data_IF_986928371193
#
_entry.id   IF_986928371193
#
_cell.length_a   1.000
_cell.length_b   1.000
_cell.length_c   1.000
_cell.angle_alpha   90.00
_cell.angle_beta   90.00
_cell.angle_gamma   90.00
#
_symmetry.space_group_name_H-M   'P 1'
#
loop_
_entity.id
_entity.type
_entity.pdbx_description
1 polymer ?
#
# COMPACT_ATOMS: atom_id res chain seq x y z
N UNK A 1 17.61 -114.99 96.30
CA UNK A 1 18.58 -114.27 95.46
C UNK A 1 19.03 -115.58 94.35
N UNK A 2 18.54 -115.67 92.84
CA UNK A 2 19.28 -116.89 92.50
C UNK A 2 20.26 -116.62 91.81
N UNK A 3 20.97 -117.63 92.13
CA UNK A 3 22.69 -117.55 91.83
C UNK A 3 22.58 -117.57 89.76
N UNK A 4 22.78 -116.70 89.45
CA UNK A 4 23.17 -116.74 87.90
C UNK A 4 23.63 -117.40 87.16
N UNK A 5 25.07 -117.68 87.89
CA UNK A 5 25.99 -118.78 87.31
C UNK A 5 25.40 -120.22 87.06
N UNK A 6 24.34 -120.44 88.14
CA UNK A 6 23.66 -121.73 87.95
C UNK A 6 22.43 -121.90 87.20
N UNK A 7 21.98 -120.84 86.16
CA UNK A 7 21.51 -120.91 85.28
C UNK A 7 21.00 -121.49 83.85
N UNK A 8 20.88 -122.74 83.42
CA UNK A 8 20.92 -123.97 82.67
C UNK A 8 19.98 -122.71 81.69
N UNK A 9 20.99 -121.77 80.71
CA UNK A 9 20.30 -120.87 79.59
C UNK A 9 20.27 -121.34 78.24
N UNK A 10 19.00 -121.53 77.52
CA UNK A 10 19.38 -121.51 76.51
C UNK A 10 18.78 -120.25 75.72
N UNK A 11 19.31 -119.46 74.93
CA UNK A 11 19.48 -118.02 74.22
C UNK A 11 18.49 -118.39 72.50
N UNK A 12 17.29 -117.65 72.44
CA UNK A 12 16.94 -118.30 71.10
C UNK A 12 16.33 -116.72 70.70
N UNK A 13 16.35 -116.63 69.24
CA UNK A 13 15.71 -115.35 68.65
C UNK A 13 14.63 -115.70 67.83
N UNK A 14 13.51 -115.52 68.12
CA UNK A 14 12.47 -115.74 67.50
C UNK A 14 11.98 -114.94 66.73
N UNK A 15 11.39 -114.70 65.10
CA UNK A 15 10.91 -113.96 64.48
C UNK A 15 9.22 -114.71 64.32
N UNK A 16 8.41 -113.81 64.97
CA UNK A 16 7.28 -113.96 65.48
C UNK A 16 6.11 -113.93 63.78
N UNK A 17 6.59 -113.20 62.89
CA UNK A 17 5.71 -113.36 61.82
C UNK A 17 5.71 -114.88 60.67
N UNK A 18 6.87 -115.82 61.37
CA UNK A 18 6.80 -116.96 60.92
C UNK A 18 6.17 -118.30 61.28
N UNK A 19 5.21 -118.43 61.23
CA UNK A 19 4.35 -119.04 62.24
C UNK A 19 4.05 -120.75 61.48
N UNK A 20 4.52 -120.70 60.00
CA UNK A 20 5.07 -121.74 59.89
C UNK A 20 6.53 -122.64 60.07
N UNK A 21 6.94 -121.72 60.98
CA UNK A 21 8.11 -122.54 61.14
C UNK A 21 8.26 -123.15 62.76
N UNK A 22 8.49 -124.24 62.82
CA UNK A 22 8.77 -124.88 63.64
C UNK A 22 10.31 -124.38 64.56
N UNK A 23 10.25 -124.21 65.50
CA UNK A 23 11.82 -123.78 66.24
C UNK A 23 12.04 -125.12 67.44
N UNK A 24 12.89 -125.65 66.93
CA UNK A 24 13.65 -126.70 68.15
C UNK A 24 14.57 -125.82 68.50
N UNK A 25 14.24 -125.72 69.75
CA UNK A 25 15.88 -124.64 70.60
C UNK A 25 16.78 -125.38 71.00
N UNK A 26 16.67 -126.59 70.91
CA UNK A 26 17.87 -127.79 71.32
C UNK A 26 18.27 -127.57 72.71
N UNK A 27 17.22 -126.80 73.80
CA UNK A 27 17.12 -126.59 75.10
C UNK A 27 16.98 -128.30 75.95
N UNK A 28 17.98 -128.85 76.76
CA UNK A 28 17.81 -129.99 77.57
C UNK A 28 17.78 -129.45 78.88
N UNK A 29 16.54 -129.54 79.56
CA UNK A 29 16.55 -129.58 81.05
C UNK A 29 16.14 -130.88 81.40
N UNK A 30 16.53 -130.98 83.05
CA UNK A 30 16.08 -132.10 83.78
C UNK A 30 14.90 -131.48 84.26
N UNK A 31 14.48 -132.94 85.07
CA UNK A 31 13.00 -132.86 85.07
C UNK A 31 13.13 -132.17 86.76
N UNK A 32 14.24 -132.57 87.54
CA UNK A 32 14.38 -131.71 88.68
C UNK A 32 15.18 -130.86 88.66
N UNK A 33 14.87 -130.13 87.52
CA UNK A 33 16.17 -128.33 87.79
C UNK A 33 15.14 -127.34 88.31
N UNK A 34 15.42 -126.75 89.27
CA UNK A 34 14.63 -126.03 90.42
C UNK A 34 14.91 -124.53 90.42
N UNK A 35 14.03 -124.17 89.83
CA UNK A 35 14.88 -122.36 89.30
C UNK A 35 15.97 -122.46 88.38
N UNK A 36 16.32 -123.33 87.82
CA UNK A 36 17.65 -123.21 87.41
C UNK A 36 17.69 -123.17 85.52
N UNK A 37 16.45 -123.98 85.40
CA UNK A 37 16.04 -124.09 83.82
C UNK A 37 15.91 -122.57 83.14
N UNK A 38 15.92 -121.87 82.06
CA UNK A 38 15.77 -120.71 81.68
C UNK A 38 15.66 -120.75 80.07
N UNK A 39 14.63 -120.40 79.42
CA UNK A 39 14.47 -119.73 77.94
C UNK A 39 14.55 -118.46 77.70
N UNK A 40 16.19 -118.24 77.43
CA UNK A 40 16.32 -116.72 77.29
C UNK A 40 15.75 -116.56 75.51
N UNK A 41 14.93 -115.40 75.01
CA UNK A 41 14.31 -114.73 73.96
C UNK A 41 14.33 -113.75 73.47
N UNK A 42 14.89 -113.50 72.34
CA UNK A 42 15.05 -112.18 71.41
C UNK A 42 13.65 -112.67 70.76
N UNK A 43 12.78 -111.52 70.62
CA UNK A 43 11.48 -111.77 70.14
C UNK A 43 11.86 -110.35 68.86
N UNK A 44 11.56 -110.61 67.24
CA UNK A 44 11.84 -109.94 66.15
C UNK A 44 10.35 -110.09 65.45
N UNK A 45 10.53 -108.91 64.80
CA UNK A 45 9.17 -108.92 63.86
C UNK A 45 9.83 -107.98 62.62
N UNK A 46 9.97 -109.00 61.81
CA UNK A 46 10.61 -108.27 60.14
C UNK A 46 12.21 -108.12 60.09
N UNK A 47 13.11 -109.11 61.08
CA UNK A 47 14.11 -109.35 61.89
C UNK A 47 14.69 -107.99 62.45
N UNK A 48 13.44 -107.14 62.74
CA UNK A 48 13.55 -105.99 64.03
C UNK A 48 13.59 -106.32 65.27
N UNK A 49 13.99 -106.11 66.02
CA UNK A 49 13.82 -106.46 67.99
C UNK A 49 12.11 -105.30 68.01
N UNK A 50 11.68 -106.40 68.80
CA UNK A 50 9.98 -106.06 69.15
C UNK A 50 10.35 -105.16 70.12
N UNK A 51 9.86 -103.61 70.57
CA UNK A 51 9.97 -102.46 71.38
C UNK A 51 8.38 -103.36 72.66
N UNK A 52 8.95 -104.41 73.53
CA UNK A 52 7.73 -104.72 74.78
C UNK A 52 6.91 -103.74 75.50
N UNK A 53 7.91 -102.44 75.50
CA UNK A 53 6.96 -101.18 76.95
C UNK A 53 6.24 -101.25 76.86
N UNK A 54 5.13 -101.76 78.52
CA UNK A 54 3.78 -101.99 78.28
C UNK A 54 2.98 -102.98 77.85
N UNK A 55 4.16 -104.28 77.32
CA UNK A 55 3.26 -105.39 77.06
C UNK A 55 3.51 -106.69 78.39
N UNK A 56 2.64 -107.16 78.48
CA UNK A 56 3.12 -109.03 79.38
C UNK A 56 3.26 -109.46 78.69
N UNK A 57 4.06 -110.64 79.16
CA UNK A 57 4.58 -112.22 78.50
C UNK A 57 4.54 -112.64 79.06
N UNK A 58 3.86 -114.35 78.34
CA UNK A 58 3.94 -115.43 79.18
C UNK A 58 4.39 -116.20 78.02
N UNK A 59 4.45 -117.97 78.52
CA UNK A 59 4.97 -118.74 77.75
C UNK A 59 3.66 -120.20 78.07
N UNK A 60 2.70 -120.04 76.84
CA UNK A 60 1.96 -121.22 77.08
C UNK A 60 2.48 -122.55 76.13
N UNK A 61 2.67 -123.61 77.22
CA UNK A 61 3.49 -124.76 77.41
C UNK A 61 2.83 -125.79 77.34
N UNK A 62 2.52 -126.91 76.29
CA UNK A 62 1.72 -128.45 76.05
C UNK A 62 2.88 -129.12 76.46
N UNK A 63 3.26 -129.94 77.62
CA UNK A 63 4.02 -130.65 78.11
C UNK A 63 3.86 -132.25 77.25
N UNK A 64 4.85 -133.27 77.54
CA UNK A 64 4.54 -134.24 76.82
C UNK A 64 3.27 -135.60 77.20
N UNK A 65 3.58 -135.58 78.36
CA UNK A 65 1.96 -135.59 78.82
C UNK A 65 0.47 -135.00 78.28
N UNK A 66 0.86 -134.18 77.15
CA UNK A 66 -0.97 -133.82 77.12
C UNK A 66 -0.99 -132.39 78.07
N UNK A 67 -1.09 -132.39 79.10
CA UNK A 67 -1.24 -131.51 79.93
C UNK A 67 -0.32 -129.80 79.47
N UNK A 68 -1.28 -128.38 79.71
CA UNK A 68 -0.47 -127.43 79.66
C UNK A 68 -0.21 -126.54 80.72
N UNK A 69 0.81 -125.59 80.87
CA UNK A 69 0.72 -124.75 81.71
C UNK A 69 1.20 -123.74 81.35
N UNK A 70 0.86 -122.52 81.70
CA UNK A 70 1.02 -121.22 81.37
C UNK A 70 2.02 -120.55 82.59
N UNK A 71 3.56 -120.05 82.15
CA UNK A 71 4.16 -119.57 82.40
C UNK A 71 4.66 -118.42 82.37
N UNK A 72 4.25 -117.27 83.13
CA UNK A 72 4.76 -115.80 83.43
C UNK A 72 6.47 -115.43 83.14
N UNK A 73 6.76 -114.99 82.13
CA UNK A 73 7.58 -114.13 81.50
C UNK A 73 8.01 -113.14 82.02
N UNK A 74 9.37 -112.82 82.35
CA UNK A 74 9.79 -111.35 82.54
C UNK A 74 10.88 -110.85 81.37
N UNK A 75 10.39 -109.62 81.21
CA UNK A 75 10.99 -108.72 80.36
C UNK A 75 12.49 -108.81 80.66
N UNK A 76 13.44 -108.64 80.23
CA UNK A 76 14.90 -108.50 80.43
C UNK A 76 15.59 -107.04 79.92
N UNK A 77 14.74 -106.72 78.58
CA UNK A 77 15.11 -105.81 78.01
C UNK A 77 14.61 -104.90 77.01
N UNK A 78 12.99 -104.03 77.48
CA UNK A 78 12.23 -103.81 76.50
C UNK A 78 12.36 -103.19 74.92
N UNK A 79 13.22 -102.45 74.80
CA UNK A 79 13.58 -102.12 73.73
C UNK A 79 14.07 -102.83 72.92
N UNK A 80 15.20 -104.12 72.96
CA UNK A 80 15.57 -105.13 72.41
C UNK A 80 14.85 -106.28 72.65
N UNK A 81 13.33 -105.94 72.64
CA UNK A 81 12.59 -107.45 72.84
C UNK A 81 13.29 -108.88 73.22
N UNK A 82 13.92 -108.60 74.58
CA UNK A 82 14.81 -110.02 75.55
C UNK A 82 13.77 -110.00 76.61
N UNK A 83 13.33 -111.21 76.14
CA UNK A 83 12.58 -111.52 77.51
C UNK A 83 13.18 -113.21 78.38
N UNK A 84 13.15 -113.48 79.47
CA UNK A 84 13.16 -114.85 79.87
C UNK A 84 11.90 -115.61 80.46
N UNK A 85 11.92 -116.55 80.37
CA UNK A 85 10.98 -117.61 80.96
C UNK A 85 11.71 -118.45 81.37
N UNK A 86 11.33 -118.18 83.22
CA UNK A 86 11.98 -119.48 83.55
C UNK A 86 11.68 -120.65 84.02
N UNK A 87 11.26 -121.75 83.41
CA UNK A 87 11.02 -123.00 83.65
C UNK A 87 10.35 -123.11 85.25
N UNK A 88 9.29 -123.58 85.62
CA UNK A 88 9.09 -124.18 87.19
C UNK A 88 9.13 -125.75 87.12
N UNK A 89 9.21 -126.43 87.98
CA UNK A 89 9.52 -127.86 88.31
C UNK A 89 7.99 -128.03 87.71
N UNK A 90 6.76 -127.85 87.68
CA UNK A 90 5.54 -127.94 86.33
C UNK A 90 5.60 -127.74 85.23
N UNK A 91 6.64 -126.80 84.48
CA UNK A 91 6.74 -126.85 83.00
C UNK A 91 8.09 -128.21 82.94
N UNK A 92 8.27 -128.48 83.77
CA UNK A 92 9.64 -129.32 83.37
C UNK A 92 8.75 -130.88 83.55
N UNK A 93 7.72 -130.75 84.41
CA UNK A 93 7.10 -132.06 85.38
C UNK A 93 7.36 -133.89 84.74
N UNK A 94 7.49 -133.63 83.35
CA UNK A 94 6.76 -134.79 82.57
C UNK A 94 7.98 -134.93 81.41
N UNK A 95 8.72 -136.34 81.85
CA UNK A 95 9.84 -136.18 80.66
C UNK A 95 9.23 -136.50 78.72
N UNK A 96 10.34 -135.49 78.48
CA UNK A 96 10.08 -136.08 76.47
C UNK A 96 9.83 -134.04 75.99
N UNK A 97 9.75 -134.07 74.68
CA UNK A 97 9.79 -133.28 74.11
C UNK A 97 8.55 -132.73 74.49
N UNK A 98 8.64 -131.20 74.88
CA UNK A 98 7.10 -130.42 74.89
C UNK A 98 7.63 -128.76 74.46
N UNK A 99 6.46 -128.44 74.02
CA UNK A 99 6.23 -127.07 72.62
C UNK A 99 5.68 -126.28 73.80
N UNK A 100 6.43 -125.23 73.38
CA UNK A 100 5.31 -123.80 73.93
C UNK A 100 5.59 -122.82 72.88
N UNK A 101 4.50 -121.96 73.39
CA UNK A 101 4.10 -120.61 72.06
C UNK A 101 4.54 -119.34 73.41
N UNK A 102 5.46 -118.80 72.85
CA UNK A 102 5.44 -116.97 73.55
C UNK A 102 4.17 -116.44 73.03
N UNK A 103 3.49 -115.75 74.33
CA UNK A 103 2.08 -114.84 73.71
C UNK A 103 2.34 -113.90 74.32
N UNK A 104 2.47 -112.70 73.65
CA UNK A 104 2.49 -110.86 74.04
C UNK A 104 1.19 -110.38 74.31
N UNK A 105 0.97 -109.84 75.11
CA UNK A 105 -0.38 -109.18 75.66
C UNK A 105 -0.06 -107.58 75.74
N UNK A 106 -1.21 -106.59 74.93
CA UNK A 106 -0.61 -105.50 75.33
C UNK A 106 -2.74 -105.06 74.59
N UNK A 107 -3.14 -103.97 76.09
CA UNK A 107 -3.90 -103.12 75.34
C UNK A 107 -5.30 -104.29 75.00
N UNK A 108 -5.04 -105.71 74.94
CA UNK A 108 -6.49 -106.57 74.73
C UNK A 108 -6.18 -107.25 73.38
N UNK A 109 -4.80 -106.77 72.50
CA UNK A 109 -4.17 -107.50 71.95
C UNK A 109 -3.40 -108.53 72.23
N UNK A 110 -3.15 -109.79 71.56
CA UNK A 110 -2.67 -110.91 71.84
C UNK A 110 -1.58 -111.68 70.38
N UNK A 111 -0.44 -111.67 70.42
CA UNK A 111 0.37 -112.22 69.49
C UNK A 111 1.17 -113.03 69.95
N UNK A 112 0.87 -114.69 69.12
CA UNK A 112 1.72 -115.54 69.52
C UNK A 112 2.87 -116.09 68.94
N UNK A 113 3.96 -116.61 69.41
CA UNK A 113 5.04 -116.64 68.43
C UNK A 113 5.09 -118.03 67.70
N UNK A 114 5.96 -118.41 66.89
CA UNK A 114 5.39 -119.76 65.82
C UNK A 114 6.13 -121.19 67.02
N UNK A 115 5.40 -122.17 67.26
CA UNK A 115 6.09 -123.52 68.16
C UNK A 115 7.68 -123.44 68.16
N UNK A 116 7.64 -123.57 69.69
CA UNK A 116 9.26 -123.78 70.18
C UNK A 116 9.41 -125.33 70.98
N UNK A 117 10.02 -125.73 70.77
CA UNK A 117 10.25 -127.60 71.40
C UNK A 117 11.35 -126.96 72.33
N UNK A 118 11.57 -127.51 73.55
CA UNK A 118 12.64 -128.26 74.21
C UNK A 118 12.74 -129.43 74.76
N UNK A 119 13.31 -130.44 75.80
CA UNK A 119 13.14 -131.64 75.46
C UNK A 119 13.32 -131.86 77.30
N UNK A 120 12.37 -132.33 78.20
CA UNK A 120 12.77 -132.55 79.40
C UNK A 120 13.43 -134.01 79.69
N UNK A 121 14.58 -134.04 79.86
CA UNK A 121 15.18 -136.12 80.25
C UNK A 121 14.96 -135.96 82.04
N UNK A 122 15.02 -137.37 82.01
CA UNK A 122 14.87 -137.75 83.52
C UNK A 122 16.38 -137.70 83.82
N UNK A 123 15.81 -137.76 85.55
CA UNK A 123 17.37 -137.48 86.46
C UNK A 123 17.69 -139.19 86.48
N UNK A 124 18.84 -139.23 86.84
CA UNK A 124 19.44 -139.94 86.77
C UNK A 124 18.96 -141.91 88.14
N UNK A 125 18.14 -140.37 89.40
CA UNK A 125 17.81 -141.70 89.72
C UNK A 125 15.87 -141.20 90.63
N UNK A 126 15.36 -142.33 90.47
CA UNK A 126 13.87 -142.24 90.70
C UNK A 126 13.72 -142.90 92.40
N UNK A 127 13.66 -141.49 93.01
CA UNK A 127 13.26 -142.43 94.66
C UNK A 127 12.32 -141.07 94.83
N UNK A 128 11.04 -141.79 95.54
CA UNK A 128 10.37 -141.63 96.64
C UNK A 128 10.48 -141.04 97.41
N UNK A 129 10.12 -140.12 98.46
CA UNK A 129 9.55 -139.44 99.44
C UNK A 129 10.26 -140.06 100.79
N UNK A 130 10.97 -138.92 101.75
CA UNK A 130 10.64 -138.94 103.08
C UNK A 130 11.88 -138.40 103.95
N UNK A 131 11.38 -137.13 104.65
CA UNK A 131 11.98 -136.98 106.29
C UNK A 131 13.68 -136.41 106.41
N UNK A 132 13.68 -135.32 107.26
CA UNK A 132 13.72 -134.34 108.20
C UNK A 132 15.03 -135.00 109.14
N UNK A 133 16.26 -134.24 109.41
CA UNK A 133 16.53 -133.88 110.52
C UNK A 133 17.69 -133.02 110.61
N UNK A 134 17.97 -131.94 111.28
CA UNK A 134 19.36 -130.97 111.12
C UNK A 134 19.84 -129.61 111.97
N UNK A 135 18.48 -129.07 112.49
CA UNK A 135 18.05 -127.27 112.52
C UNK A 135 19.46 -126.53 113.24
N UNK A 136 20.29 -127.23 113.82
CA UNK A 136 21.47 -126.17 114.90
C UNK A 136 22.30 -125.26 113.81
N UNK A 137 22.90 -126.09 113.01
CA UNK A 137 23.73 -124.80 111.70
C UNK A 137 22.65 -123.71 110.78
N UNK A 138 21.33 -123.76 111.04
CA UNK A 138 20.50 -122.69 110.71
C UNK A 138 20.75 -121.18 111.06
N UNK A 139 20.98 -121.38 112.77
CA UNK A 139 20.55 -120.43 113.86
C UNK A 139 21.97 -119.50 113.69
N UNK A 140 22.80 -120.13 113.27
CA UNK A 140 24.40 -119.19 113.22
C UNK A 140 24.67 -118.00 111.66
N UNK A 141 23.62 -119.25 110.77
CA UNK A 141 23.32 -118.48 109.59
C UNK A 141 22.66 -116.97 109.61
N UNK A 142 21.53 -117.13 110.19
CA UNK A 142 20.72 -116.14 110.86
C UNK A 142 21.07 -115.09 111.45
N UNK A 143 21.91 -115.36 112.21
CA UNK A 143 22.84 -114.29 113.47
C UNK A 143 23.93 -113.19 112.12
N UNK A 144 24.20 -113.55 111.27
CA UNK A 144 25.43 -112.62 110.32
C UNK A 144 24.08 -112.87 109.18
N UNK A 145 23.01 -112.72 108.54
CA UNK A 145 22.50 -112.18 108.36
C UNK A 145 21.54 -111.19 108.80
N UNK A 146 21.07 -110.82 110.12
CA UNK A 146 20.61 -109.65 111.08
C UNK A 146 21.33 -108.67 110.97
N UNK A 147 22.94 -109.13 111.21
CA UNK A 147 24.27 -107.95 111.47
C UNK A 147 24.37 -107.43 110.33
N UNK A 148 23.95 -108.17 108.78
CA UNK A 148 24.42 -107.48 107.72
C UNK A 148 23.19 -106.60 107.25
N UNK A 149 21.84 -106.95 107.65
CA UNK A 149 20.76 -106.06 107.28
C UNK A 149 20.79 -104.67 108.40
N UNK A 150 21.61 -104.68 109.84
CA UNK A 150 22.00 -103.45 110.41
C UNK A 150 22.75 -102.33 109.36
N UNK A 151 23.65 -102.86 108.86
CA UNK A 151 24.26 -101.96 107.73
C UNK A 151 23.39 -101.70 106.78
N UNK A 152 22.79 -102.89 106.11
CA UNK A 152 21.91 -102.10 105.10
C UNK A 152 20.88 -100.80 105.37
N UNK A 153 20.31 -101.18 106.63
CA UNK A 153 19.41 -100.48 107.03
C UNK A 153 19.86 -99.03 107.18
N UNK A 154 20.86 -98.70 107.90
CA UNK A 154 21.64 -97.86 107.98
C UNK A 154 21.81 -97.15 106.54
N UNK A 155 22.44 -97.51 105.93
CA UNK A 155 22.61 -97.02 104.34
C UNK A 155 21.21 -96.66 103.95
N UNK A 156 20.58 -97.01 104.07
CA UNK A 156 18.72 -97.00 103.78
C UNK A 156 18.26 -95.56 104.12
N UNK A 157 18.53 -95.62 105.18
CA UNK A 157 18.02 -94.25 106.33
C UNK A 157 19.06 -93.14 105.84
N UNK A 158 20.34 -93.48 105.67
CA UNK A 158 20.83 -92.23 105.37
C UNK A 158 20.85 -91.78 103.39
N UNK A 159 20.14 -92.95 103.36
CA UNK A 159 19.81 -92.62 101.88
C UNK A 159 18.51 -92.01 101.35
N UNK A 160 17.33 -92.20 101.91
CA UNK A 160 16.20 -91.86 102.67
C UNK A 160 16.17 -90.19 102.61
N UNK A 161 16.96 -89.96 103.64
CA UNK A 161 17.08 -88.61 103.79
C UNK A 161 17.56 -87.90 103.41
N UNK A 162 18.69 -88.79 102.31
CA UNK A 162 19.13 -87.13 101.19
C UNK A 162 18.04 -87.10 99.83
N UNK A 163 16.90 -88.65 99.68
CA UNK A 163 16.21 -88.71 98.56
C UNK A 163 15.28 -87.51 99.48
N UNK A 164 14.76 -87.55 100.20
CA UNK A 164 13.54 -86.38 100.91
C UNK A 164 14.12 -84.92 100.76
N UNK A 165 15.68 -84.32 101.19
CA UNK A 165 16.09 -83.12 100.77
C UNK A 165 15.96 -82.89 99.27
N UNK A 166 16.62 -84.05 98.59
CA UNK A 166 16.19 -83.82 97.03
C UNK A 166 14.64 -83.74 96.56
N UNK A 167 14.26 -84.27 96.95
CA UNK A 167 12.56 -83.85 96.87
C UNK A 167 11.99 -82.83 97.16
N UNK A 168 12.68 -81.88 98.70
CA UNK A 168 11.79 -81.34 99.05
C UNK A 168 12.91 -79.88 98.29
N UNK A 169 13.90 -79.66 97.85
CA UNK A 169 14.74 -78.81 97.16
C UNK A 169 14.27 -78.32 96.21
N UNK A 170 13.65 -79.90 94.97
CA UNK A 170 12.66 -79.86 93.73
C UNK A 170 11.79 -79.10 94.02
N UNK A 171 10.97 -79.75 95.60
CA UNK A 171 9.62 -78.90 95.61
C UNK A 171 9.32 -77.88 95.41
N UNK A 172 10.11 -76.77 96.39
CA UNK A 172 10.76 -75.39 96.51
C UNK A 172 11.11 -75.23 95.01
N UNK A 173 11.71 -75.24 94.22
CA UNK A 173 12.38 -75.07 92.92
C UNK A 173 10.82 -74.93 92.25
N UNK A 174 10.24 -75.80 92.26
CA UNK A 174 8.61 -75.74 91.49
C UNK A 174 7.56 -75.02 91.93
N UNK A 175 7.89 -74.63 93.00
CA UNK A 175 6.77 -73.92 93.77
C UNK A 175 7.18 -72.31 93.45
N UNK A 176 8.28 -72.26 93.45
CA UNK A 176 9.11 -70.64 93.23
C UNK A 176 8.73 -70.33 91.46
N UNK A 177 9.09 -71.81 90.51
CA UNK A 177 8.74 -71.15 89.62
C UNK A 177 7.11 -71.34 88.93
N UNK A 178 6.51 -71.57 90.01
CA UNK A 178 5.24 -71.68 89.57
C UNK A 178 4.32 -70.11 90.22
N UNK A 179 5.21 -69.31 90.96
CA UNK A 179 5.38 -68.37 91.58
C UNK A 179 5.70 -67.42 90.86
N UNK A 180 6.97 -67.55 89.96
CA UNK A 180 7.69 -66.33 89.00
C UNK A 180 6.33 -66.38 87.72
N UNK A 181 6.11 -67.72 87.39
CA UNK A 181 4.73 -68.11 86.15
C UNK A 181 3.70 -66.91 86.36
N UNK A 182 3.15 -67.11 87.49
CA UNK A 182 1.82 -66.54 88.01
C UNK A 182 2.09 -65.05 88.13
N UNK A 183 2.95 -64.37 88.82
CA UNK A 183 3.15 -63.41 88.61
C UNK A 183 3.90 -62.25 87.30
N UNK A 184 4.74 -63.39 86.17
CA UNK A 184 4.41 -63.05 85.24
C UNK A 184 2.93 -62.72 84.10
N UNK A 185 2.19 -63.58 84.44
CA UNK A 185 1.07 -63.51 83.73
C UNK A 185 0.42 -62.55 84.46
N UNK A 186 0.12 -62.11 85.80
CA UNK A 186 -0.33 -61.05 86.14
C UNK A 186 0.00 -59.62 85.35
N UNK A 187 1.05 -59.76 85.67
CA UNK A 187 2.08 -58.27 85.37
C UNK A 187 2.02 -58.58 83.58
N UNK A 188 1.83 -59.41 82.46
CA UNK A 188 1.00 -59.29 81.63
C UNK A 188 0.03 -58.35 80.88
N UNK A 189 -1.13 -59.10 81.60
CA UNK A 189 -2.61 -59.09 82.02
C UNK A 189 -3.22 -57.36 82.36
N UNK A 190 -2.25 -56.95 83.52
CA UNK A 190 -1.96 -55.37 83.79
C UNK A 190 -1.45 -54.59 82.60
N UNK A 191 -0.76 -55.25 81.64
CA UNK A 191 0.04 -54.15 80.93
C UNK A 191 -1.04 -54.82 79.64
N UNK A 192 -1.49 -55.71 79.37
CA UNK A 192 -2.53 -55.56 78.60
C UNK A 192 -3.88 -55.00 78.54
N UNK A 193 -4.15 -54.78 79.84
CA UNK A 193 -5.60 -53.92 80.28
C UNK A 193 -5.33 -52.29 79.91
N UNK A 194 -3.80 -52.15 80.74
CA UNK A 194 -3.46 -50.66 80.46
C UNK A 194 -3.43 -50.24 79.01
N UNK A 195 -3.01 -51.28 78.12
CA UNK A 195 -2.80 -50.80 76.82
C UNK A 195 -4.32 -50.96 76.03
N UNK A 196 -5.23 -52.05 76.59
CA UNK A 196 -6.58 -51.81 75.77
C UNK A 196 -7.56 -50.61 76.17
N UNK A 197 -7.10 -49.87 77.48
CA UNK A 197 -7.63 -48.73 78.14
C UNK A 197 -7.28 -47.48 76.98
N UNK A 198 -5.99 -47.68 77.28
CA UNK A 198 -5.56 -46.62 76.33
C UNK A 198 -6.20 -46.42 75.00
N UNK A 199 -6.13 -47.78 73.97
CA UNK A 199 -7.05 -47.47 72.73
C UNK A 199 -8.21 -47.30 72.81
N UNK A 200 -9.07 -47.95 74.02
CA UNK A 200 -10.27 -47.48 73.97
C UNK A 200 -10.66 -45.79 73.59
N UNK A 201 -9.53 -45.35 74.54
CA UNK A 201 -9.83 -43.92 74.97
C UNK A 201 -9.29 -42.89 73.84
N UNK A 202 -8.24 -43.95 73.33
CA UNK A 202 -8.11 -43.51 71.37
C UNK A 202 -9.23 -43.23 70.67
N UNK A 203 -9.32 -44.17 70.69
CA UNK A 203 -10.95 -44.31 69.87
C UNK A 203 -12.35 -43.50 70.10
N UNK A 204 -12.31 -43.60 71.04
CA UNK A 204 -13.50 -42.13 71.75
C UNK A 204 -13.10 -40.79 71.29
N UNK A 205 -11.79 -40.50 71.70
CA UNK A 205 -11.46 -38.96 71.02
C UNK A 205 -11.33 -39.38 69.65
N UNK A 206 -11.17 -40.18 68.98
CA UNK A 206 -11.14 -40.13 67.38
C UNK A 206 -12.87 -40.05 66.70
N UNK A 207 -13.33 -40.93 67.15
CA UNK A 207 -14.35 -40.67 66.80
C UNK A 207 -15.45 -39.51 67.25
N UNK A 208 -15.00 -38.44 68.37
CA UNK A 208 -15.51 -37.03 68.95
C UNK A 208 -15.57 -36.25 67.39
N UNK A 209 -13.58 -36.39 67.26
CA UNK A 209 -13.11 -35.22 65.91
C UNK A 209 -13.75 -36.04 65.08
N UNK A 210 -13.99 -37.51 64.34
CA UNK A 210 -15.14 -37.31 63.08
C UNK A 210 -15.96 -36.68 63.30
N UNK A 211 -17.32 -36.76 64.32
CA UNK A 211 -18.33 -36.41 64.55
C UNK A 211 -18.23 -34.84 64.36
N UNK A 212 -17.07 -33.92 64.78
CA UNK A 212 -17.36 -32.75 64.24
C UNK A 212 -17.01 -32.71 63.16
N UNK A 213 -15.85 -33.58 62.52
CA UNK A 213 -15.53 -33.11 61.20
C UNK A 213 -16.47 -33.07 60.24
N UNK A 214 -17.45 -33.87 60.30
CA UNK A 214 -18.40 -34.25 59.59
C UNK A 214 -19.52 -33.14 59.92
N UNK A 215 -20.25 -32.81 61.06
CA UNK A 215 -21.20 -31.71 61.09
C UNK A 215 -20.84 -30.30 60.23
N UNK A 216 -19.01 -29.91 60.51
CA UNK A 216 -18.51 -28.83 59.92
C UNK A 216 -18.65 -29.31 58.84
N UNK A 217 -18.65 -30.72 58.15
CA UNK A 217 -18.42 -30.42 56.61
C UNK A 217 -19.94 -30.34 56.02
N UNK A 218 -20.54 -31.20 56.63
CA UNK A 218 -21.71 -31.09 56.31
C UNK A 218 -22.60 -29.25 56.28
N UNK A 219 -22.25 -28.97 57.29
CA UNK A 219 -22.84 -27.37 57.86
C UNK A 219 -21.84 -26.51 56.37
N UNK A 220 -20.99 -26.99 56.15
CA UNK A 220 -20.11 -26.29 54.95
C UNK A 220 -21.09 -26.29 53.56
N UNK A 221 -21.31 -27.54 53.36
CA UNK A 221 -21.82 -28.19 52.42
C UNK A 221 -23.14 -27.68 52.15
N UNK A 222 -23.85 -27.08 53.15
CA UNK A 222 -25.41 -26.71 53.06
C UNK A 222 -25.41 -25.26 52.58
N UNK A 223 -24.45 -24.31 53.56
CA UNK A 223 -23.21 -23.10 52.51
C UNK A 223 -23.54 -23.08 51.45
N UNK A 224 -22.45 -23.86 51.28
CA UNK A 224 -22.32 -24.04 49.57
C UNK A 224 -23.24 -23.87 49.04
N UNK A 225 -24.36 -24.85 49.23
CA UNK A 225 -25.20 -25.06 48.23
C UNK A 225 -26.47 -23.92 48.07
N UNK A 226 -26.72 -23.10 49.44
CA UNK A 226 -27.14 -21.95 49.43
C UNK A 226 -26.93 -20.58 48.71
N UNK A 227 -25.41 -20.47 48.63
CA UNK A 227 -24.65 -19.75 47.82
C UNK A 227 -24.45 -19.78 46.16
N UNK A 228 -24.79 -21.30 45.57
CA UNK A 228 -24.94 -21.71 44.54
C UNK A 228 -26.40 -21.25 44.06
N UNK A 229 -27.08 -21.42 45.16
CA UNK A 229 -28.78 -21.52 44.44
C UNK A 229 -28.71 -19.64 44.11
N UNK A 230 -28.17 -19.24 45.12
CA UNK A 230 -28.29 -17.56 45.49
C UNK A 230 -28.23 -17.14 43.96
N UNK A 231 -26.50 -17.71 43.67
CA UNK A 231 -25.72 -17.16 42.55
C UNK A 231 -26.37 -17.81 40.93
N UNK A 232 -27.22 -19.23 41.13
CA UNK A 232 -27.93 -19.52 39.63
C UNK A 232 -29.40 -18.75 39.59
N UNK A 233 -29.93 -17.82 41.15
CA UNK A 233 -30.86 -16.99 40.55
C UNK A 233 -30.70 -15.85 40.16
N UNK A 234 -29.45 -14.79 40.59
CA UNK A 234 -28.85 -14.33 39.37
C UNK A 234 -28.95 -13.86 38.58
N UNK A 235 -28.02 -15.47 38.16
CA UNK A 235 -27.70 -15.76 37.00
C UNK A 235 -28.70 -15.09 35.57
N UNK A 236 -30.08 -16.41 36.28
CA UNK A 236 -31.73 -16.22 35.62
C UNK A 236 -31.74 -14.73 35.54
N UNK A 237 -31.94 -14.20 36.61
CA UNK A 237 -32.13 -12.27 36.63
C UNK A 237 -31.20 -11.14 35.44
N UNK A 238 -30.43 -11.88 34.95
CA UNK A 238 -29.07 -11.21 34.30
C UNK A 238 -29.42 -11.64 33.35
N UNK A 239 -29.58 -12.82 33.05
CA UNK A 239 -29.89 -13.29 31.43
C UNK A 239 -31.29 -12.75 30.80
N UNK A 240 -32.55 -12.67 31.58
CA UNK A 240 -33.85 -11.75 31.65
C UNK A 240 -33.57 -10.47 31.00
N UNK A 241 -32.75 -9.82 31.99
CA UNK A 241 -32.33 -8.19 31.79
C UNK A 241 -31.55 -8.22 30.29
N UNK A 242 -30.96 -9.09 30.19
CA UNK A 242 -29.97 -9.01 28.91
C UNK A 242 -30.74 -9.48 27.53
N UNK A 243 -31.83 -10.38 27.91
CA UNK A 243 -32.76 -10.46 26.67
C UNK A 243 -33.55 -9.15 26.61
N UNK A 244 -34.41 -8.77 27.32
CA UNK A 244 -35.15 -7.59 26.93
C UNK A 244 -34.39 -6.21 26.74
N UNK A 245 -33.09 -5.92 27.33
CA UNK A 245 -32.25 -4.97 26.95
C UNK A 245 -31.83 -5.25 25.30
N UNK A 246 -31.56 -6.55 25.09
CA UNK A 246 -31.25 -6.82 23.68
C UNK A 246 -32.57 -6.55 22.51
N UNK A 247 -33.51 -6.93 22.93
CA UNK A 247 -35.37 -6.41 22.29
C UNK A 247 -35.11 -4.99 22.06
N UNK A 248 -35.45 -4.68 23.02
CA UNK A 248 -35.01 -2.55 23.27
C UNK A 248 -34.37 -2.22 22.53
N UNK A 249 -33.01 -2.55 22.14
CA UNK A 249 -32.24 -2.11 21.22
C UNK A 249 -32.16 -2.22 19.77
N UNK A 250 -33.00 -3.89 19.63
CA UNK A 250 -33.15 -4.06 18.57
C UNK A 250 -34.35 -2.86 17.69
N UNK A 251 -35.66 -2.92 19.24
CA UNK A 251 -35.90 -2.07 18.41
C UNK A 251 -36.32 -0.58 18.04
N UNK A 252 -35.42 -0.06 18.78
CA UNK A 252 -34.81 1.22 18.80
C UNK A 252 -33.59 1.77 17.01
N UNK A 253 -33.75 0.20 16.72
CA UNK A 253 -32.52 0.47 16.06
C UNK A 253 -33.67 0.08 14.49
N UNK A 254 -34.23 -0.33 14.50
CA UNK A 254 -35.60 -0.83 13.89
C UNK A 254 -35.97 0.95 13.23
N UNK A 255 -36.30 1.55 14.71
CA UNK A 255 -37.18 2.83 14.64
C UNK A 255 -36.46 3.77 14.08
N UNK A 256 -35.36 3.32 14.37
CA UNK A 256 -34.04 4.83 13.87
C UNK A 256 -33.83 4.67 12.24
N UNK A 257 -33.72 3.31 11.68
CA UNK A 257 -33.58 2.51 10.55
C UNK A 257 -34.83 3.30 9.56
N UNK A 258 -35.96 3.02 10.05
CA UNK A 258 -37.44 3.43 9.34
C UNK A 258 -37.55 4.75 9.21
N UNK A 259 -36.66 5.66 10.27
CA UNK A 259 -36.57 7.29 10.10
C UNK A 259 -36.08 7.65 9.23
N UNK A 260 -34.36 7.17 8.90
CA UNK A 260 -33.69 7.79 8.27
C UNK A 260 -34.47 7.08 6.61
N UNK A 261 -35.01 5.77 6.39
CA UNK A 261 -35.29 5.76 5.26
C UNK A 261 -36.09 6.51 4.81
N UNK A 262 -37.26 6.93 5.41
CA UNK A 262 -38.25 8.07 5.47
C UNK A 262 -37.47 9.38 5.07
N UNK A 263 -36.42 9.91 5.86
CA UNK A 263 -35.91 10.99 5.49
C UNK A 263 -35.05 11.12 4.35
N UNK A 264 -34.30 9.77 3.99
CA UNK A 264 -34.39 10.21 2.58
C UNK A 264 -35.01 10.23 1.48
N UNK A 265 -36.22 9.40 1.38
CA UNK A 265 -36.75 9.42 0.28
C UNK A 265 -37.70 10.93 0.71
N UNK A 266 -37.71 11.65 1.53
CA UNK A 266 -38.24 12.99 1.46
C UNK A 266 -37.29 14.17 1.25
N UNK A 267 -36.02 13.91 1.18
CA UNK A 267 -34.86 14.35 0.51
C UNK A 267 -34.74 14.26 -0.82
N UNK A 268 -34.63 12.82 -1.59
CA UNK A 268 -34.81 12.57 -2.69
C UNK A 268 -35.77 13.04 -3.77
N UNK A 269 -37.21 13.25 -3.10
CA UNK A 269 -38.27 14.07 -3.70
C UNK A 269 -38.31 15.31 -3.94
N UNK A 270 -37.39 16.04 -3.10
CA UNK A 270 -37.29 17.70 -3.17
C UNK A 270 -35.93 17.75 -4.04
N UNK A 271 -35.00 17.04 -4.22
CA UNK A 271 -34.10 16.79 -5.22
C UNK A 271 -34.66 17.00 -6.88
N UNK A 272 -35.34 15.65 -6.94
CA UNK A 272 -36.31 15.75 -8.15
C UNK A 272 -37.28 16.86 -8.28
N UNK A 273 -37.41 17.35 -7.49
CA UNK A 273 -38.71 18.26 -7.54
C UNK A 273 -37.60 20.33 -8.34
N UNK A 274 -36.57 20.18 -7.48
CA UNK A 274 -35.74 20.81 -7.85
C UNK A 274 -34.96 20.94 -9.23
N UNK A 275 -34.76 20.20 -9.48
CA UNK A 275 -34.31 19.43 -11.01
C UNK A 275 -35.04 19.66 -11.84
N UNK A 276 -36.34 19.13 -11.59
CA UNK A 276 -37.67 19.98 -12.67
C UNK A 276 -37.60 21.06 -12.85
N UNK A 277 -37.25 21.81 -12.14
CA UNK A 277 -37.84 23.37 -11.57
C UNK A 277 -36.57 23.96 -12.49
N UNK A 278 -35.10 23.80 -12.30
CA UNK A 278 -33.74 24.26 -12.85
C UNK A 278 -34.27 23.96 -14.35
N UNK A 279 -34.17 22.79 -14.67
CA UNK A 279 -34.68 22.62 -16.45
C UNK A 279 -35.52 23.44 -17.14
N UNK A 280 -36.71 23.54 -16.52
CA UNK A 280 -37.70 23.98 -16.47
C UNK A 280 -37.54 26.03 -16.74
N UNK A 281 -36.47 26.90 -15.82
CA UNK A 281 -35.87 27.71 -15.69
C UNK A 281 -35.09 27.75 -16.85
N UNK A 282 -34.04 26.62 -16.76
CA UNK A 282 -33.23 26.92 -18.14
C UNK A 282 -34.00 26.94 -19.46
N UNK A 283 -34.71 26.40 -19.54
CA UNK A 283 -35.60 26.23 -21.28
C UNK A 283 -35.96 27.76 -21.04
N UNK A 284 -36.80 28.69 -20.17
CA UNK A 284 -37.59 29.67 -20.54
C UNK A 284 -36.30 30.88 -20.43
N UNK A 285 -35.14 30.61 -19.74
CA UNK A 285 -33.71 31.55 -20.30
C UNK A 285 -33.24 31.66 -21.79
N UNK A 286 -33.47 30.11 -22.01
CA UNK A 286 -32.54 29.80 -23.21
C UNK A 286 -33.98 30.65 -24.68
N UNK A 287 -35.03 30.28 -24.71
CA UNK A 287 -35.89 30.93 -25.24
C UNK A 287 -35.86 32.44 -25.36
N UNK A 288 -35.67 33.30 -23.99
CA UNK A 288 -36.00 34.65 -23.80
C UNK A 288 -34.47 34.92 -24.80
N UNK A 289 -33.89 34.45 -24.32
CA UNK A 289 -32.74 34.42 -25.36
C UNK A 289 -32.42 34.78 -26.50
N UNK A 290 -33.35 33.83 -26.73
CA UNK A 290 -33.56 33.45 -28.48
C UNK A 290 -34.46 34.49 -28.94
N UNK A 291 -35.44 35.37 -28.15
CA UNK A 291 -36.17 35.94 -28.52
C UNK A 291 -35.92 37.19 -28.59
N UNK A 292 -34.80 37.57 -28.12
CA UNK A 292 -34.08 38.83 -27.41
C UNK A 292 -33.13 38.93 -28.56
N UNK A 293 -32.23 37.62 -29.00
CA UNK A 293 -31.76 37.92 -30.34
C UNK A 293 -32.15 38.13 -31.77
N UNK A 294 -33.34 37.31 -31.82
CA UNK A 294 -34.16 37.80 -32.97
C UNK A 294 -34.16 39.15 -33.35
N UNK A 295 -35.13 40.08 -32.28
CA UNK A 295 -35.71 41.38 -31.84
C UNK A 295 -34.08 42.34 -32.45
N UNK A 296 -33.09 41.65 -31.67
CA UNK A 296 -31.86 42.91 -31.83
C UNK A 296 -31.69 42.80 -33.55
N UNK A 297 -31.19 41.80 -33.65
CA UNK A 297 -31.18 41.63 -35.61
C UNK A 297 -32.17 42.07 -36.56
N UNK A 298 -33.43 42.16 -36.56
CA UNK A 298 -34.35 42.48 -36.53
C UNK A 298 -34.20 44.16 -36.77
N UNK A 299 -33.58 44.71 -35.78
CA UNK A 299 -34.08 46.09 -35.02
C UNK A 299 -32.57 46.46 -36.36
N UNK A 300 -31.43 46.02 -35.90
CA UNK A 300 -30.27 45.79 -36.66
C UNK A 300 -30.66 46.17 -38.29
N UNK A 301 -31.10 45.42 -38.83
CA UNK A 301 -31.56 45.08 -40.24
C UNK A 301 -32.53 46.46 -40.98
N UNK A 302 -33.57 46.69 -40.02
CA UNK A 302 -34.30 47.98 -39.98
C UNK A 302 -33.26 49.84 -39.89
N UNK A 303 -32.63 49.33 -38.84
CA UNK A 303 -31.21 50.58 -39.15
C UNK A 303 -30.48 50.31 -40.30
N UNK A 304 -30.23 49.38 -40.44
CA UNK A 304 -29.33 49.15 -41.90
C UNK A 304 -29.96 49.65 -43.08
N UNK A 305 -31.14 49.26 -43.20
CA UNK A 305 -32.06 49.82 -44.31
C UNK A 305 -32.41 51.29 -44.22
N UNK A 306 -32.42 51.90 -43.08
CA UNK A 306 -33.00 53.23 -43.25
C UNK A 306 -31.34 53.95 -43.35
N UNK A 307 -30.26 53.18 -43.22
CA UNK A 307 -29.12 54.53 -43.09
C UNK A 307 -29.35 54.29 -44.18
N UNK A 308 -29.11 52.92 -45.31
CA UNK A 308 -29.01 53.02 -46.98
C UNK A 308 -29.89 53.72 -47.68
N UNK A 309 -31.57 54.34 -47.55
CA UNK A 309 -32.00 55.06 -47.89
C UNK A 309 -31.64 56.52 -47.76
N UNK A 310 -30.92 56.86 -46.88
CA UNK A 310 -30.78 57.94 -46.49
C UNK A 310 -29.45 58.22 -46.94
N UNK A 311 -28.21 57.45 -46.94
CA UNK A 311 -27.30 57.57 -48.12
C UNK A 311 -27.59 58.10 -49.49
N UNK A 312 -29.03 56.95 -50.28
CA UNK A 312 -29.45 57.46 -51.45
C UNK A 312 -29.80 58.57 -51.73
N UNK A 313 -30.46 59.34 -50.78
CA UNK A 313 -30.70 60.30 -50.64
C UNK A 313 -29.99 61.79 -50.55
N UNK A 314 -29.02 61.63 -50.13
CA UNK A 314 -27.58 62.66 -49.69
C UNK A 314 -27.42 62.56 -51.12
N UNK A 315 -26.80 61.35 -51.66
CA UNK A 315 -26.41 61.07 -53.14
C UNK A 315 -26.67 62.06 -54.19
N UNK A 316 -28.47 61.34 -53.98
CA UNK A 316 -29.26 62.05 -55.27
C UNK A 316 -28.91 63.73 -54.75
N UNK A 317 -29.36 64.19 -53.86
CA UNK A 317 -29.62 65.52 -53.81
C UNK A 317 -28.21 66.55 -53.87
N UNK A 318 -26.94 65.97 -53.32
CA UNK A 318 -25.63 65.88 -53.85
C UNK A 318 -25.16 66.43 -55.28
N UNK A 319 -25.99 65.15 -56.06
CA UNK A 319 -25.44 64.65 -57.42
C UNK A 319 -26.91 65.94 -58.32
N UNK A 320 -27.27 66.55 -57.76
CA UNK A 320 -28.52 67.30 -58.43
C UNK A 320 -28.00 69.11 -57.90
N UNK A 321 -27.34 69.20 -57.22
CA UNK A 321 -26.64 70.59 -56.99
C UNK A 321 -25.50 70.11 -57.36
N UNK A 322 -25.26 69.09 -57.76
CA UNK A 322 -23.77 69.63 -58.16
C UNK A 322 -23.97 69.47 -59.97
N UNK A 323 -24.75 69.03 -60.65
CA UNK A 323 -25.77 69.50 -61.85
C UNK A 323 -25.79 70.79 -61.88
N UNK A 324 -26.85 71.58 -60.90
CA UNK A 324 -27.33 72.53 -60.96
C UNK A 324 -25.79 74.07 -61.47
N UNK A 325 -24.52 73.79 -60.26
CA UNK A 325 -23.89 74.31 -60.21
C UNK A 325 -23.05 74.86 -61.40
N UNK A 326 -22.67 73.34 -61.79
CA UNK A 326 -22.21 72.92 -63.37
C UNK A 326 -22.59 73.69 -64.54
N UNK A 327 -24.25 73.80 -64.14
CA UNK A 327 -24.97 74.30 -65.36
C UNK A 327 -24.70 76.01 -65.24
N UNK A 328 -25.21 76.50 -64.68
CA UNK A 328 -24.73 77.65 -63.61
C UNK A 328 -23.21 78.36 -64.22
N UNK A 329 -22.15 77.62 -64.02
CA UNK A 329 -20.95 77.95 -64.71
C UNK A 329 -20.95 77.82 -66.24
N UNK A 330 -21.48 76.63 -66.65
CA UNK A 330 -21.72 76.89 -67.99
C UNK A 330 -22.52 77.85 -68.96
N UNK A 331 -23.23 78.44 -68.12
CA UNK A 331 -24.70 79.32 -68.78
C UNK A 331 -23.40 81.01 -68.46
N UNK A 332 -22.55 80.64 -67.20
CA UNK A 332 -21.61 81.78 -66.87
C UNK A 332 -20.47 82.06 -68.21
N UNK A 333 -19.85 80.64 -68.42
CA UNK A 333 -19.12 80.44 -69.06
C UNK A 333 -19.20 81.10 -70.95
N UNK A 334 -20.51 80.59 -71.25
CA UNK A 334 -21.15 81.18 -72.69
C UNK A 334 -21.30 83.03 -72.96
N UNK A 335 -21.90 83.11 -71.48
CA UNK A 335 -21.90 84.83 -71.27
C UNK A 335 -20.95 84.96 -71.23
N UNK A 336 -19.51 84.86 -70.88
CA UNK A 336 -18.12 85.46 -70.99
C UNK A 336 -18.05 85.31 -72.78
N UNK A 337 -18.06 84.16 -73.19
CA UNK A 337 -17.50 84.15 -74.81
C UNK A 337 -18.55 85.00 -75.30
N UNK A 338 -19.60 85.51 -75.41
CA UNK A 338 -20.30 86.08 -76.14
C UNK A 338 -19.64 87.65 -75.77
N UNK A 339 -19.49 88.21 -74.61
CA UNK A 339 -18.69 89.07 -74.51
C UNK A 339 -17.51 89.33 -75.09
N UNK A 340 -16.47 88.04 -74.96
CA UNK A 340 -15.77 87.92 -75.66
C UNK A 340 -15.71 88.01 -77.35
N UNK A 341 -16.51 87.71 -78.11
CA UNK A 341 -17.00 87.66 -79.64
C UNK A 341 -17.34 89.13 -79.96
N UNK A 342 -18.30 89.99 -78.97
CA UNK A 342 -18.41 91.31 -79.04
C UNK A 342 -17.26 92.29 -79.24
N UNK A 343 -16.53 91.83 -78.27
CA UNK A 343 -15.17 92.72 -78.22
C UNK A 343 -14.12 92.43 -79.70
N UNK A 344 -14.00 91.53 -79.76
CA UNK A 344 -13.35 90.91 -80.08
C UNK A 344 -14.14 91.30 -82.00
N UNK A 345 -15.37 91.57 -82.39
CA UNK A 345 -15.78 92.50 -83.35
C UNK A 345 -15.85 93.83 -83.62
N UNK A 346 -15.51 95.03 -82.52
CA UNK A 346 -15.37 95.52 -81.81
C UNK A 346 -14.41 96.14 -82.20
N UNK A 347 -12.88 94.87 -82.16
CA UNK A 347 -11.48 95.28 -82.66
C UNK A 347 -11.36 95.52 -84.02
N UNK A 348 -12.53 94.21 -84.59
CA UNK A 348 -12.57 94.71 -85.95
C UNK A 348 -12.89 95.73 -86.47
N UNK A 349 -13.59 96.02 -86.40
CA UNK A 349 -14.27 98.01 -86.79
C UNK A 349 -13.29 98.56 -86.74
N UNK A 350 -12.90 98.53 -85.63
CA UNK A 350 -11.87 99.59 -85.05
C UNK A 350 -10.98 99.38 -86.10
N UNK A 351 -10.07 98.09 -86.91
CA UNK A 351 -9.03 97.63 -87.69
C UNK A 351 -8.99 98.36 -88.89
N UNK A 352 -10.16 98.15 -89.48
CA UNK A 352 -10.77 98.52 -90.55
C UNK A 352 -11.45 99.84 -90.41
N UNK A 353 -11.74 100.69 -89.45
CA UNK A 353 -11.95 102.32 -89.49
C UNK A 353 -10.44 102.77 -89.46
N UNK A 354 -9.71 101.98 -89.02
CA UNK A 354 -8.07 102.29 -88.83
C UNK A 354 -7.42 102.50 -90.68
N UNK A 355 -7.85 101.33 -90.76
CA UNK A 355 -7.01 101.42 -92.33
C UNK A 355 -7.86 101.95 -93.71
N UNK A 356 -9.35 102.46 -93.37
CA UNK A 356 -9.72 103.32 -93.90
C UNK A 356 -9.24 104.89 -94.11
N UNK A 357 -8.99 105.30 -92.73
CA UNK A 357 -8.29 106.37 -92.35
C UNK A 357 -6.92 106.23 -92.99
N UNK A 358 -6.49 105.65 -93.42
CA UNK A 358 -5.26 105.33 -93.57
C UNK A 358 -5.00 105.51 -95.14
N UNK A 359 -6.08 104.48 -95.70
CA UNK A 359 -6.22 104.93 -97.10
C UNK A 359 -6.87 106.65 -97.51
N UNK A 360 -7.68 107.18 -96.98
CA UNK A 360 -8.03 108.36 -96.92
C UNK A 360 -7.24 109.36 -96.77
N UNK A 361 -6.20 108.91 -95.92
CA UNK A 361 -4.90 110.01 -95.95
C UNK A 361 -4.49 109.87 -97.05
N UNK A 362 -3.98 108.39 -97.41
CA UNK A 362 -3.16 108.00 -98.71
C UNK A 362 -3.59 109.04 -100.18
N UNK A 363 -4.97 108.62 -100.14
CA UNK A 363 -5.79 109.44 -101.66
C UNK A 363 -5.29 111.01 -101.39
N UNK A 364 -5.67 111.46 -99.95
CA UNK A 364 -5.66 112.87 -100.18
C UNK A 364 -4.15 113.55 -99.80
N UNK A 365 -2.98 112.34 -99.99
CA UNK A 365 -1.82 113.34 -99.94
C UNK A 365 -1.22 112.68 -101.15
N UNK A 366 -2.15 111.96 -102.17
CA UNK A 366 -1.94 111.44 -103.52
C UNK A 366 -2.48 112.73 -104.41
N UNK A 367 -3.52 113.22 -104.24
CA UNK A 367 -4.29 114.26 -105.00
C UNK A 367 -3.88 115.85 -104.61
N UNK A 368 -3.53 115.69 -102.97
CA UNK A 368 -2.71 116.92 -103.16
C UNK A 368 -1.55 117.15 -103.72
N UNK A 369 -0.53 116.56 -103.91
CA UNK A 369 0.52 115.86 -104.85
C UNK A 369 0.19 116.38 -106.22
N UNK A 370 -1.22 115.44 -106.96
CA UNK A 370 -1.55 116.10 -108.44
C UNK A 370 -1.88 117.59 -108.03
N UNK A 371 -2.22 118.03 -107.32
CA UNK A 371 -2.91 119.72 -107.49
C UNK A 371 -1.69 120.46 -107.22
N UNK A 372 -0.86 119.72 -106.77
CA UNK A 372 0.72 120.76 -106.31
C UNK A 372 1.27 120.62 -108.10
N UNK A 373 1.39 119.15 -108.39
CA UNK A 373 1.94 119.19 -110.13
C UNK A 373 1.09 119.74 -111.33
N UNK A 374 0.20 119.98 -110.51
CA UNK A 374 -1.32 120.96 -111.90
C UNK A 374 -0.50 122.21 -111.65
N UNK A 375 -0.30 122.66 -110.22
CA UNK A 375 -0.21 124.16 -110.13
C UNK A 375 0.68 124.44 -111.12
N UNK A 376 2.07 123.39 -110.58
CA UNK A 376 3.36 123.76 -110.78
C UNK A 376 3.17 123.92 -112.47
N UNK A 377 2.53 122.74 -113.16
CA UNK A 377 2.55 122.89 -114.77
C UNK A 377 2.29 124.01 -115.20
N UNK A 378 0.53 124.83 -114.59
CA UNK A 378 0.18 125.39 -115.01
C UNK A 378 0.88 127.01 -114.81
N UNK A 379 1.48 126.97 -113.39
CA UNK A 379 2.76 128.01 -113.63
C UNK A 379 3.47 128.01 -114.81
N UNK A 380 4.33 127.13 -115.25
CA UNK A 380 4.99 127.11 -115.99
C UNK A 380 4.92 127.48 -116.99
N UNK A 381 3.41 127.20 -117.79
CA UNK A 381 2.72 127.46 -118.99
C UNK A 381 2.52 129.01 -118.81
N UNK A 382 2.10 129.53 -117.82
CA UNK A 382 1.54 131.21 -117.56
C UNK A 382 2.50 132.21 -117.84
N UNK A 383 4.25 131.34 -116.98
CA UNK A 383 5.16 131.90 -116.97
C UNK A 383 5.93 131.66 -118.88
N UNK A 384 5.62 130.93 -119.32
CA UNK A 384 6.20 130.69 -120.86
C UNK A 384 5.30 131.26 -121.38
N UNK A 385 3.95 131.47 -121.74
CA UNK A 385 3.11 132.00 -122.10
C UNK A 385 3.04 133.76 -121.97
N UNK A 386 3.64 134.28 -120.63
CA UNK A 386 4.02 135.56 -120.18
C UNK A 386 5.33 136.16 -121.14
N UNK A 387 5.94 134.81 -121.04
CA UNK A 387 7.51 134.90 -121.38
C UNK A 387 7.61 135.37 -123.41
N UNK A 388 6.30 134.30 -123.88
CA UNK A 388 6.13 134.46 -125.63
C UNK A 388 5.33 135.62 -125.29
N UNK A 389 4.32 136.06 -124.60
CA UNK A 389 4.03 137.39 -125.13
C UNK A 389 5.26 138.69 -125.27
N UNK A 390 5.94 138.41 -123.82
CA UNK A 390 6.64 139.70 -123.73
C UNK A 390 7.20 139.82 -125.29
N UNK A 391 7.83 138.87 -125.78
CA UNK A 391 8.87 138.58 -126.65
C UNK A 391 8.45 138.90 -127.97
N UNK A 392 6.92 139.07 -128.02
CA UNK A 392 5.87 139.28 -129.04
C UNK A 392 6.09 140.91 -129.17
N UNK A 393 5.35 141.20 -128.22
CA UNK A 393 5.59 142.71 -127.61
C UNK A 393 6.77 143.76 -127.51
N UNK A 394 7.56 142.96 -127.50
CA UNK A 394 9.27 143.56 -127.82
C UNK A 394 9.53 143.10 -129.16
N UNK A 395 8.98 142.35 -129.72
CA UNK A 395 9.25 142.32 -131.56
C UNK A 395 8.53 143.31 -132.18
N UNK A 396 7.18 143.40 -131.63
CA UNK A 396 6.23 144.64 -132.40
C UNK A 396 7.02 146.37 -132.03
N UNK A 397 7.32 146.15 -130.90
CA UNK A 397 8.44 147.22 -130.95
C UNK A 397 9.33 147.81 -131.18
N UNK A 398 9.96 146.42 -131.49
CA UNK A 398 11.57 146.60 -132.79
C UNK A 398 10.78 147.04 -133.83
N UNK A 399 9.72 146.10 -134.65
CA UNK A 399 9.69 146.49 -135.70
C UNK A 399 8.76 148.12 -135.86
N UNK A 400 8.23 148.57 -134.68
CA UNK A 400 7.46 149.85 -134.81
C UNK A 400 9.05 150.96 -134.60
N UNK A 401 9.71 150.64 -134.27
CA UNK A 401 10.92 151.45 -133.96
C UNK A 401 12.19 151.19 -135.45
N UNK A 402 12.23 150.03 -136.36
CA UNK A 402 12.91 149.73 -137.59
C UNK A 402 11.87 150.36 -138.38
N UNK A 403 10.72 150.38 -138.16
CA UNK A 403 9.52 151.23 -139.43
C UNK A 403 9.93 152.98 -139.39
N UNK A 404 10.02 153.32 -137.93
CA UNK A 404 10.40 154.88 -137.37
C UNK A 404 12.09 155.25 -138.03
N UNK A 405 12.26 154.22 -137.68
CA UNK A 405 14.08 154.15 -138.22
C UNK A 405 14.05 154.30 -140.38
N UNK A 406 13.24 153.77 -140.70
CA UNK A 406 13.32 153.14 -142.80
C UNK A 406 12.37 154.47 -142.67
N UNK A 407 11.88 155.48 -142.35
CA UNK A 407 10.56 156.70 -142.35
C UNK A 407 11.98 157.83 -142.31
N UNK A 408 12.60 157.91 -140.86
CA UNK A 408 13.71 158.67 -140.80
C UNK A 408 14.79 158.82 -142.31
N UNK A 409 15.04 157.10 -142.43
CA UNK A 409 16.14 157.11 -143.72
C UNK A 409 15.34 157.63 -144.87
N UNK A 410 14.08 157.29 -145.35
CA UNK A 410 13.55 158.27 -146.58
C UNK A 410 13.68 159.42 -146.47
N UNK A 411 13.20 160.33 -145.08
CA UNK A 411 13.26 161.57 -145.04
C UNK A 411 14.44 162.32 -145.35
N UNK A 412 16.14 161.93 -144.72
CA UNK A 412 17.18 161.79 -144.83
C UNK A 412 17.59 161.45 -146.50
N UNK A 413 17.06 161.12 -147.46
CA UNK A 413 17.60 161.11 -148.08
C UNK A 413 16.72 162.16 -149.22
N UNK A 414 15.30 162.59 -148.77
CA UNK A 414 14.49 163.45 -149.37
C UNK A 414 15.63 164.74 -149.08
N UNK A 415 16.19 165.39 -147.99
CA UNK A 415 17.62 165.96 -146.88
C UNK A 415 18.32 166.29 -148.20
N UNK A 416 18.61 164.96 -148.64
CA UNK A 416 20.17 164.93 -149.76
C UNK A 416 19.90 165.03 -150.59
N UNK A 417 18.82 165.09 -151.52
CA UNK A 417 18.71 165.86 -152.79
C UNK A 417 18.04 166.91 -152.21
N UNK A 418 17.43 167.92 -151.62
CA UNK A 418 17.30 168.82 -151.18
C UNK A 418 18.91 170.09 -151.19
N UNK A 419 19.91 169.25 -150.45
CA UNK A 419 21.23 170.07 -150.31
C UNK A 419 21.77 169.76 -151.75
N UNK A 420 21.74 168.46 -152.43
CA UNK A 420 22.60 168.85 -153.50
C UNK A 420 21.61 170.04 -154.50
N UNK A 421 20.46 169.91 -154.58
CA UNK A 421 19.92 171.53 -155.18
C UNK A 421 20.74 172.78 -154.92
N UNK A 422 20.61 172.76 -153.70
CA UNK A 422 21.06 174.20 -152.61
C UNK A 422 22.66 174.17 -153.40
N UNK A 423 23.45 173.77 -153.08
CA UNK A 423 24.93 173.54 -153.39
C UNK A 423 24.76 173.91 -154.78
N UNK A 424 23.90 173.47 -155.76
CA UNK A 424 24.74 174.15 -157.40
C UNK A 424 23.73 175.13 -157.10
N UNK A 425 22.69 175.99 -156.58
CA UNK A 425 22.57 177.28 -156.86
C UNK A 425 23.82 177.86 -156.91
N UNK A 426 23.90 177.84 -155.00
CA UNK A 426 25.51 178.42 -154.59
C UNK A 426 26.63 178.99 -155.93
N UNK A 427 27.13 177.51 -156.28
CA UNK A 427 28.55 177.69 -157.38
C UNK A 427 27.65 178.90 -158.36
N UNK A 428 26.49 178.68 -159.05
CA UNK A 428 25.66 179.96 -160.43
C UNK A 428 26.19 181.04 -159.41
N UNK A 429 25.75 181.33 -158.32
CA UNK A 429 25.65 182.82 -157.54
C UNK A 429 27.44 183.47 -157.98
N UNK A 430 28.19 182.00 -157.46
CA UNK A 430 29.46 182.92 -156.89
C UNK A 430 30.19 182.72 -158.46
N UNK A 431 30.06 182.38 -159.61
CA UNK A 431 30.47 182.51 -160.87
C UNK A 431 29.95 183.81 -161.57
N UNK A 432 28.89 184.35 -161.18
CA UNK A 432 28.57 185.67 -161.44
C UNK A 432 28.88 186.88 -160.32
N UNK A 433 29.31 186.56 -159.19
CA UNK A 433 29.91 187.27 -158.20
C UNK A 433 31.23 187.98 -159.16
N UNK A 434 31.99 186.80 -158.91
CA UNK A 434 33.04 187.21 -159.87
C UNK A 434 33.29 188.13 -160.71
N UNK A 435 32.37 187.97 -162.01
CA UNK A 435 31.98 188.76 -163.26
C UNK A 435 32.58 190.28 -162.82
N UNK A 436 31.12 190.40 -162.10
CA UNK A 436 31.04 191.80 -161.63
C UNK A 436 32.24 192.51 -161.27
N UNK A 437 32.95 191.64 -160.12
CA UNK A 437 34.00 192.29 -159.67
C UNK A 437 35.05 192.73 -160.62
N UNK A 438 35.35 191.89 -161.53
CA UNK A 438 36.46 192.23 -162.60
C UNK A 438 36.28 193.38 -163.42
N UNK A 439 34.53 193.52 -163.65
CA UNK A 439 34.58 194.82 -164.35
C UNK A 439 34.73 195.78 -163.68
N UNK A 440 34.26 196.07 -162.65
CA UNK A 440 34.02 197.07 -161.91
C UNK A 440 36.24 197.41 -161.76
N UNK A 441 37.16 196.86 -161.44
CA UNK A 441 38.22 196.67 -161.40
C UNK A 441 38.92 197.58 -162.48
N UNK A 442 38.29 197.04 -164.05
CA UNK A 442 38.87 197.61 -165.35
C UNK A 442 38.27 199.57 -165.49
N UNK A 443 36.83 199.61 -164.95
CA UNK A 443 36.54 200.89 -164.84
C UNK A 443 37.31 202.00 -164.11
N UNK A 444 38.00 201.13 -162.58
CA UNK A 444 38.46 201.49 -161.72
C UNK A 444 39.97 202.37 -162.37
N UNK A 445 40.60 201.64 -163.29
CA UNK A 445 41.91 201.38 -163.98
C UNK A 445 41.95 202.79 -165.05
N UNK A 446 40.39 202.56 -165.90
CA UNK A 446 40.45 203.79 -166.75
C UNK A 446 40.09 205.07 -166.30
N UNK A 447 39.58 204.86 -164.95
CA UNK A 447 39.72 206.54 -164.46
C UNK A 447 40.67 207.25 -163.72
N UNK A 448 41.83 206.07 -163.30
CA UNK A 448 42.97 206.48 -162.12
C UNK A 448 43.74 207.50 -162.97
N UNK A 449 43.84 207.09 -164.49
CA UNK A 449 45.42 207.75 -165.02
C UNK A 449 44.65 208.65 -166.27
N UNK A 450 43.16 208.80 -166.52
CA UNK A 450 42.75 210.28 -166.97
C UNK A 450 43.22 210.99 -166.05
N UNK A 451 43.45 210.93 -164.48
CA UNK A 451 43.80 211.60 -163.94
C UNK A 451 45.08 211.59 -163.59
N UNK A 452 46.29 211.12 -164.49
CA UNK A 452 47.27 211.32 -164.69
C UNK A 452 47.67 212.75 -165.47
N UNK A 453 46.53 212.28 -166.68
CA UNK A 453 46.10 213.00 -168.06
C UNK A 453 45.80 214.31 -167.40
N UNK A 454 45.38 214.72 -166.56
CA UNK A 454 44.94 216.25 -165.79
C UNK A 454 45.46 216.83 -164.65
N UNK A 455 46.63 215.72 -163.68
CA UNK A 455 47.61 216.48 -163.21
C UNK A 455 49.00 216.82 -163.95
N UNK A 456 48.84 216.28 -165.44
CA UNK A 456 49.97 216.95 -166.14
C UNK A 456 49.31 218.19 -166.65
N UNK A 457 48.31 218.06 -167.21
CA UNK A 457 46.89 219.90 -167.56
C UNK A 457 47.47 220.70 -166.65
N UNK A 458 47.74 220.50 -165.17
CA UNK A 458 48.05 221.54 -164.05
C UNK A 458 49.75 221.75 -163.79
N UNK A 459 50.78 220.71 -164.51
CA UNK A 459 51.93 220.93 -164.01
C UNK A 459 52.40 222.12 -164.86
N UNK A 460 52.19 222.27 -165.88
CA UNK A 460 52.43 223.54 -166.69
C UNK A 460 51.88 223.99 -167.77
N UNK A 461 50.58 224.82 -167.88
CA UNK A 461 51.08 225.89 -166.67
C UNK A 461 52.07 226.32 -166.30
N UNK A 462 52.92 227.34 -166.85
CA UNK A 462 53.74 228.32 -166.19
C UNK A 462 54.39 229.18 -167.89
N UNK A 463 53.52 229.57 -168.39
CA UNK A 463 52.67 230.58 -168.09
C UNK A 463 51.14 229.39 -168.61
N UNK A 464 50.10 230.17 -168.34
CA UNK A 464 49.08 231.15 -168.07
C UNK A 464 48.25 230.71 -166.60
#
# INVERSE_FOLDING_TARGET
>A
MINQELLRTTALTIEMKNMRKKINSKAVFNQRDTKTAMLLCELRMDNEPIDLTGCTISAEILKSDGKTVIQKGQIVDELNGVIAIGLTNQCLSSIGETSCEIVIQHDGQILYSPKISYIVVDNLFDTTEIESTNEFPILNILIRDVQVLEQELANLDTMVNRNEESRQSKEATREENERLRQASIESMKENVDKAVQSIENKIVEVNSVIEESNSTTLSNTEKVNAKIEEVNSKIVEINETINTLTSDIDNKMMEVDNKIKAKISEVDKKISEINSTITTLTNKVDSKILEMANSVDEKLDEVDGLISVKLNEVDKSLSAKLTEITNQVNTKIGQVDTKISEVNTKLSDIERTKTDLISDINTTKSSLASDINMTKSSLISDVNNTKSDLTSSVNAKINLVDNKLTNYDDKISEINTLTGNVENAERLRNEAEVSREQTFNNIVAELEVTQSDIDDILGMIGGL
#
